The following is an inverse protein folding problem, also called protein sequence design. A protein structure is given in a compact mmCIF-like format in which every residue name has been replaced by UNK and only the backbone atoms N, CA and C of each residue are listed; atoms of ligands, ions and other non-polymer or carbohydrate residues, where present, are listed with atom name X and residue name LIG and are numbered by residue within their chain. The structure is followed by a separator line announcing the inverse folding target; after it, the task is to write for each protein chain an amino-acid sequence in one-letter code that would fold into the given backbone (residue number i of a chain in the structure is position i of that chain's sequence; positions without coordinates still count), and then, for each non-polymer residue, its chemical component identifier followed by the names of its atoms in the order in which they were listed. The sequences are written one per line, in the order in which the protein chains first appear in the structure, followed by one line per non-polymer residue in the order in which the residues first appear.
data_IF_411207754554
#
_entry.id   IF_411207754554
#
_cell.length_a   1.000
_cell.length_b   1.000
_cell.length_c   1.000
_cell.angle_alpha   90.00
_cell.angle_beta   90.00
_cell.angle_gamma   90.00
#
_symmetry.space_group_name_H-M   'P 1'
#
loop_
_entity.id
_entity.type
_entity.pdbx_description
1 polymer ?
#
# COMPACT_ATOMS: atom_id res chain seq x y z
N UNK A 1 0.86 26.97 3.10
CA UNK A 1 1.23 26.71 2.18
C UNK A 1 2.01 25.42 1.73
N UNK A 2 1.77 24.59 1.14
CA UNK A 2 2.78 23.29 0.88
C UNK A 2 2.55 23.35 -0.87
N UNK A 3 3.83 23.61 -1.17
CA UNK A 3 3.59 23.51 -2.76
C UNK A 3 4.10 22.30 -2.96
N UNK A 4 2.85 21.57 -3.10
CA UNK A 4 2.80 20.05 -3.49
C UNK A 4 3.82 20.03 -5.26
N UNK A 5 4.85 20.20 -5.47
CA UNK A 5 5.51 20.04 -6.81
C UNK A 5 5.92 18.65 -6.98
N UNK A 6 4.57 18.10 -7.42
CA UNK A 6 4.61 16.46 -7.49
C UNK A 6 4.83 16.88 -8.98
N UNK A 7 6.29 15.93 -9.14
CA UNK A 7 6.58 15.25 -10.71
C UNK A 7 5.95 14.15 -10.86
N UNK A 8 5.17 14.59 -11.81
CA UNK A 8 4.09 13.25 -12.84
C UNK A 8 5.44 13.18 -13.62
N UNK A 9 5.31 11.96 -14.13
CA UNK A 9 6.08 11.56 -15.57
C UNK A 9 5.91 9.47 -15.58
N UNK A 10 5.05 9.65 -17.07
CA UNK A 10 5.33 8.58 -17.29
C UNK A 10 5.69 8.04 -18.41
N UNK A 11 5.95 6.60 -18.35
CA UNK A 11 6.53 6.08 -19.61
C UNK A 11 5.58 4.53 -19.42
N UNK A 12 5.61 4.40 -21.16
CA UNK A 12 5.25 3.47 -21.97
C UNK A 12 6.41 2.29 -22.82
N UNK A 13 6.54 1.16 -22.30
CA UNK A 13 6.74 0.00 -22.87
C UNK A 13 6.37 -0.62 -24.18
N UNK A 14 6.04 -0.25 -25.15
CA UNK A 14 5.69 -1.41 -26.34
C UNK A 14 6.34 -2.87 -26.88
N UNK A 15 5.94 -3.89 -27.24
CA UNK A 15 6.56 -4.70 -27.96
C UNK A 15 6.48 -4.73 -29.54
N UNK A 16 7.48 -3.87 -30.09
CA UNK A 16 7.28 -3.64 -31.29
C UNK A 16 8.79 -3.09 -31.86
N UNK A 17 8.91 -3.92 -33.63
CA UNK A 17 10.50 -4.14 -33.75
C UNK A 17 11.50 -2.57 -33.90
N UNK A 18 10.63 -1.72 -33.61
CA UNK A 18 11.52 -0.14 -34.16
C UNK A 18 10.81 0.89 -33.18
N UNK A 19 11.23 1.76 -32.75
CA UNK A 19 11.13 3.30 -32.22
C UNK A 19 10.42 3.35 -31.01
N UNK A 20 10.92 3.77 -29.63
CA UNK A 20 10.43 4.90 -29.03
C UNK A 20 9.55 5.68 -29.03
N UNK A 21 8.66 6.01 -28.31
CA UNK A 21 8.19 7.71 -28.27
C UNK A 21 8.04 7.96 -26.45
N UNK A 22 8.66 8.81 -26.03
CA UNK A 22 9.00 9.85 -24.88
C UNK A 22 7.46 11.13 -25.38
N UNK A 23 6.65 10.88 -24.40
CA UNK A 23 5.45 11.78 -24.30
C UNK A 23 6.13 12.43 -23.04
N UNK A 24 6.29 13.64 -22.40
CA UNK A 24 6.21 14.72 -21.57
C UNK A 24 5.35 15.16 -21.85
N UNK A 25 4.11 15.08 -20.47
CA UNK A 25 3.03 16.13 -20.85
C UNK A 25 3.30 17.50 -20.00
N UNK A 26 3.48 18.39 -21.07
CA UNK A 26 3.73 19.99 -20.62
C UNK A 26 2.57 20.54 -19.19
N UNK A 27 2.81 20.71 -18.45
CA UNK A 27 1.46 21.05 -17.18
C UNK A 27 1.02 22.38 -17.50
N UNK A 28 -0.05 22.34 -17.63
CA UNK A 28 -1.10 23.96 -17.74
C UNK A 28 -0.11 24.60 -16.30
N UNK A 29 0.06 25.81 -16.51
CA UNK A 29 0.21 26.72 -15.55
C UNK A 29 -1.45 26.94 -14.44
N UNK A 30 -1.05 26.56 -13.31
CA UNK A 30 -1.74 26.56 -11.95
C UNK A 30 -3.06 27.12 -12.53
N UNK A 31 -4.10 26.10 -11.79
CA UNK A 31 -5.29 26.61 -12.04
C UNK A 31 -5.61 26.58 -10.58
N UNK A 32 -5.95 28.25 -10.41
CA UNK A 32 -6.49 28.97 -9.20
C UNK A 32 -7.97 28.17 -8.62
N UNK A 33 -7.94 27.47 -7.74
CA UNK A 33 -9.33 26.57 -7.54
C UNK A 33 -10.20 28.16 -7.00
N UNK A 34 -11.20 27.94 -7.35
CA UNK A 34 -12.69 28.66 -7.18
C UNK A 34 -12.53 28.73 -5.71
N UNK A 35 -12.92 30.22 -4.92
CA UNK A 35 -13.41 29.92 -3.51
C UNK A 35 -14.92 29.93 -3.14
N UNK A 36 -16.04 30.29 -4.37
CA UNK A 36 -17.15 29.41 -4.33
C UNK A 36 -17.38 28.01 -5.19
N UNK A 37 -17.52 26.98 -4.30
CA UNK A 37 -17.30 25.31 -4.83
C UNK A 37 -18.96 25.28 -4.26
N UNK A 38 -19.67 24.85 -5.10
CA UNK A 38 -21.14 23.94 -4.88
C UNK A 38 -20.46 22.62 -4.74
N UNK A 39 -19.73 21.82 -3.26
CA UNK A 39 -19.86 20.51 -3.43
C UNK A 39 -20.75 19.83 -3.83
N UNK A 40 -21.94 20.20 -4.88
CA UNK A 40 -22.80 18.85 -5.08
C UNK A 40 -22.56 18.57 -6.47
N UNK A 41 -22.34 19.68 -7.45
CA UNK A 41 -21.33 19.40 -8.96
C UNK A 41 -20.78 18.67 -9.08
N UNK A 42 -19.55 18.29 -7.98
CA UNK A 42 -18.36 17.69 -8.10
C UNK A 42 -18.52 16.03 -7.67
N UNK A 43 -19.07 16.24 -6.72
CA UNK A 43 -19.47 14.43 -6.22
C UNK A 43 -20.90 13.91 -6.88
N UNK A 44 -20.50 12.83 -7.42
CA UNK A 44 -21.70 11.57 -8.31
C UNK A 44 -21.69 11.23 -7.16
N UNK A 45 -23.55 11.55 -6.98
CA UNK A 45 -24.47 10.90 -5.83
C UNK A 45 -24.61 9.66 -6.20
N UNK A 46 -24.02 8.28 -5.69
CA UNK A 46 -24.55 7.17 -5.99
C UNK A 46 -26.36 6.51 -5.52
N UNK A 47 -26.26 6.03 -6.51
CA UNK A 47 -27.90 5.62 -6.06
C UNK A 47 -27.50 4.42 -5.06
N UNK A 48 -26.81 3.83 -5.21
CA UNK A 48 -26.40 2.18 -4.55
C UNK A 48 -25.26 3.30 -3.12
N UNK A 49 -25.79 3.23 -1.97
CA UNK A 49 -24.76 3.20 -1.19
C UNK A 49 -23.63 2.17 -0.84
N UNK A 50 -22.42 2.91 -0.54
CA UNK A 50 -20.86 2.41 -0.42
C UNK A 50 -20.92 1.11 -0.13
N UNK A 51 -21.97 0.82 0.98
CA UNK A 51 -21.67 -0.15 1.69
C UNK A 51 -23.05 -1.79 1.75
N UNK A 52 -24.15 -1.60 0.45
CA UNK A 52 -24.94 -2.02 -0.14
C UNK A 52 -24.66 -3.20 -0.44
N UNK A 53 -23.81 -3.63 -1.12
CA UNK A 53 -23.76 -5.30 -1.22
C UNK A 53 -22.99 -5.95 -0.23
N UNK A 54 -23.18 -4.84 0.89
CA UNK A 54 -21.60 -5.72 1.60
C UNK A 54 -22.39 -7.23 2.47
N UNK A 55 -23.37 -6.96 2.46
CA UNK A 55 -24.52 -8.43 3.15
C UNK A 55 -24.06 -9.79 2.10
N UNK A 56 -23.80 -9.26 1.03
CA UNK A 56 -23.51 -10.60 -0.06
C UNK A 56 -22.10 -10.79 -0.19
N UNK A 57 -21.62 -10.45 0.64
CA UNK A 57 -19.88 -10.60 0.18
C UNK A 57 -19.22 -12.19 1.13
N UNK A 58 -18.90 -12.51 0.83
CA UNK A 58 -18.46 -14.16 1.61
C UNK A 58 -17.49 -13.62 2.34
N UNK A 59 -17.96 -14.19 3.95
CA UNK A 59 -16.88 -13.41 5.25
C UNK A 59 -15.56 -14.44 4.68
N UNK A 60 -14.55 -13.49 5.30
CA UNK A 60 -13.19 -13.80 5.54
C UNK A 60 -12.69 -14.48 6.82
N UNK A 61 -12.14 -15.28 7.27
CA UNK A 61 -11.94 -15.69 8.64
C UNK A 61 -10.52 -14.94 8.94
N UNK A 62 -10.46 -14.53 10.28
CA UNK A 62 -9.66 -14.04 10.58
C UNK A 62 -8.18 -15.18 10.94
N UNK A 63 -6.97 -14.84 10.52
CA UNK A 63 -6.07 -15.97 10.65
C UNK A 63 -5.60 -15.41 11.86
N UNK A 64 -4.88 -17.02 11.94
CA UNK A 64 -4.31 -17.36 13.21
C UNK A 64 -3.35 -16.55 13.94
N UNK A 65 -3.13 -16.21 14.76
CA UNK A 65 -2.23 -15.78 15.66
C UNK A 65 -0.59 -15.74 15.27
N UNK A 66 -0.22 -17.17 15.35
CA UNK A 66 0.85 -17.58 15.02
C UNK A 66 0.99 -17.72 13.96
N UNK A 67 0.32 -17.83 12.92
CA UNK A 67 0.64 -17.46 11.48
C UNK A 67 1.21 -15.94 11.36
N UNK A 68 0.44 -15.21 11.92
CA UNK A 68 0.52 -13.80 11.85
C UNK A 68 1.96 -13.10 12.20
N UNK A 69 2.51 -14.09 13.45
CA UNK A 69 3.89 -13.59 13.76
C UNK A 69 5.00 -14.32 12.71
N UNK A 70 4.77 -15.53 12.65
CA UNK A 70 5.61 -16.07 11.72
C UNK A 70 5.61 -15.04 10.50
N UNK A 71 4.89 -14.34 10.07
CA UNK A 71 4.53 -13.87 8.28
C UNK A 71 5.47 -12.42 8.98
N UNK A 72 5.36 -11.69 10.28
CA UNK A 72 5.73 -10.56 10.48
C UNK A 72 7.23 -10.88 10.21
N UNK A 73 7.49 -11.87 11.53
CA UNK A 73 8.84 -12.06 11.49
C UNK A 73 9.55 -12.80 10.14
N UNK A 74 8.84 -13.16 9.08
CA UNK A 74 9.64 -13.41 7.63
C UNK A 74 9.98 -12.10 7.26
N UNK A 75 8.78 -11.89 7.54
CA UNK A 75 9.25 -10.09 6.40
C UNK A 75 10.08 -8.89 7.11
N UNK A 76 10.72 -9.23 8.14
CA UNK A 76 11.47 -8.28 8.96
C UNK A 76 12.68 -8.80 8.77
N UNK A 77 12.88 -10.19 8.19
CA UNK A 77 14.14 -11.08 8.38
C UNK A 77 15.40 -10.40 7.43
N UNK A 78 14.72 -10.37 6.23
CA UNK A 78 15.66 -9.40 5.43
C UNK A 78 15.76 -7.68 5.63
N UNK A 79 14.58 -7.01 6.86
CA UNK A 79 15.50 -5.71 7.11
C UNK A 79 15.92 -5.33 8.05
N UNK A 80 16.09 -6.21 8.83
CA UNK A 80 17.09 -6.34 10.08
C UNK A 80 18.61 -6.89 10.34
N UNK A 81 19.65 -6.75 11.27
CA UNK A 81 20.74 -7.70 11.56
C UNK A 81 20.31 -8.64 12.29
N UNK A 82 20.94 -9.56 12.88
CA UNK A 82 20.69 -10.48 13.50
C UNK A 82 20.39 -10.08 15.12
N UNK A 83 20.94 -8.98 15.50
CA UNK A 83 20.84 -8.89 16.91
C UNK A 83 18.83 -7.65 17.03
N UNK A 84 19.04 -6.68 16.03
CA UNK A 84 17.84 -6.31 16.06
C UNK A 84 16.54 -7.24 15.55
N UNK A 85 16.77 -8.48 15.00
CA UNK A 85 15.82 -9.92 14.78
C UNK A 85 16.03 -10.41 15.49
N UNK A 86 16.64 -10.67 16.82
CA UNK A 86 16.29 -11.78 18.15
C UNK A 86 15.73 -10.52 18.61
N UNK A 87 15.99 -9.43 19.17
CA UNK A 87 15.02 -8.43 19.68
C UNK A 87 13.74 -8.61 19.50
N UNK A 88 13.16 -8.33 17.86
CA UNK A 88 12.15 -7.93 17.69
C UNK A 88 11.03 -9.63 17.46
N UNK A 89 12.36 -10.89 17.63
CA UNK A 89 11.35 -12.19 17.46
C UNK A 89 11.30 -12.26 18.91
N UNK A 90 11.60 -11.84 20.12
CA UNK A 90 11.51 -12.12 21.15
C UNK A 90 10.37 -11.55 21.60
N UNK A 91 10.11 -9.83 21.40
CA UNK A 91 9.09 -8.89 21.00
C UNK A 91 8.10 -9.66 20.65
N UNK A 92 7.77 -10.27 19.44
CA UNK A 92 6.56 -10.91 18.69
C UNK A 92 6.22 -11.97 19.47
N UNK A 93 7.42 -12.77 20.29
CA UNK A 93 6.95 -14.21 20.83
C UNK A 93 5.98 -13.56 21.92
N UNK A 94 6.56 -12.87 22.76
CA UNK A 94 6.24 -12.63 24.13
C UNK A 94 5.13 -11.74 23.98
N UNK A 95 4.68 -11.01 22.98
CA UNK A 95 3.27 -10.79 22.28
C UNK A 95 2.38 -12.03 22.03
N UNK A 96 2.66 -12.79 21.30
CA UNK A 96 1.82 -14.34 20.84
C UNK A 96 1.72 -15.31 22.46
N UNK A 97 2.53 -15.41 23.33
CA UNK A 97 2.34 -15.65 24.54
C UNK A 97 1.31 -14.99 25.39
N UNK A 98 1.49 -13.94 25.24
CA UNK A 98 0.57 -12.77 26.31
C UNK A 98 -0.66 -12.18 25.71
N UNK A 99 -0.57 -10.60 25.96
CA UNK A 99 -1.80 -9.88 25.55
C UNK A 99 -2.09 -10.17 23.93
N UNK A 100 -1.34 -10.27 22.83
CA UNK A 100 -1.76 -10.33 21.65
C UNK A 100 -2.78 -11.67 22.02
N UNK A 101 -2.58 -12.82 22.26
CA UNK A 101 -3.49 -14.01 22.70
C UNK A 101 -4.85 -13.73 23.06
N UNK A 102 -5.10 -12.65 24.29
CA UNK A 102 -6.20 -12.36 24.64
C UNK A 102 -6.96 -11.22 23.44
N UNK A 103 -6.32 -10.58 22.80
CA UNK A 103 -7.04 -9.69 21.62
C UNK A 103 -7.08 -10.36 20.86
N UNK A 104 -6.81 -11.40 20.32
CA UNK A 104 -7.04 -11.94 18.98
C UNK A 104 -8.52 -13.20 19.59
N UNK A 105 -8.42 -13.72 20.90
CA UNK A 105 -9.80 -13.90 21.70
C UNK A 105 -10.72 -12.81 21.23
N UNK A 106 -10.18 -11.91 21.73
CA UNK A 106 -11.45 -10.66 21.83
C UNK A 106 -11.94 -10.13 20.27
N UNK A 107 -11.17 -10.40 19.33
CA UNK A 107 -11.63 -10.12 18.07
C UNK A 107 -12.18 -10.99 17.41
N UNK A 108 -11.86 -12.82 17.85
CA UNK A 108 -12.60 -13.68 17.54
C UNK A 108 -14.02 -13.50 17.96
N UNK A 109 -14.38 -13.29 19.09
CA UNK A 109 -15.42 -12.82 19.65
C UNK A 109 -16.27 -11.59 19.17
N UNK A 110 -16.11 -10.55 18.85
CA UNK A 110 -15.93 -9.46 17.88
C UNK A 110 -16.78 -10.33 16.39
N UNK A 111 -15.79 -10.69 15.67
CA UNK A 111 -16.18 -11.40 14.33
C UNK A 111 -17.76 -12.18 15.09
N UNK A 112 -17.55 -12.91 15.76
CA UNK A 112 -18.88 -13.60 15.73
C UNK A 112 -19.93 -12.88 15.64
N UNK A 113 -19.50 -11.98 16.93
CA UNK A 113 -20.81 -11.18 17.29
C UNK A 113 -21.58 -10.62 15.82
N UNK A 114 -20.30 -9.80 15.30
CA UNK A 114 -20.88 -8.90 14.17
C UNK A 114 -20.95 -9.86 12.69
N UNK A 115 -21.80 -10.88 12.49
CA UNK A 115 -21.92 -11.03 10.99
C UNK A 115 -22.03 -10.44 9.84
N UNK A 116 -22.52 -9.38 10.27
CA UNK A 116 -23.08 -8.45 8.96
C UNK A 116 -21.34 -7.85 8.35
N UNK A 117 -20.31 -7.75 9.04
CA UNK A 117 -18.93 -7.18 8.93
C UNK A 117 -18.09 -8.33 8.39
N UNK A 118 -16.96 -8.22 7.32
CA UNK A 118 -15.82 -9.29 7.12
C UNK A 118 -14.76 -8.59 7.58
N UNK A 119 -14.11 -9.57 9.06
CA UNK A 119 -12.85 -8.23 8.66
C UNK A 119 -11.97 -9.19 7.59
N UNK A 120 -11.10 -7.90 6.96
CA UNK A 120 -10.40 -8.26 5.79
C UNK A 120 -9.29 -8.92 5.74
N UNK A 121 -9.73 -10.50 5.33
CA UNK A 121 -8.58 -11.49 5.49
C UNK A 121 -7.89 -11.25 4.38
N UNK A 122 -6.88 -10.52 4.25
CA UNK A 122 -6.15 -9.81 3.18
C UNK A 122 -4.90 -11.28 4.01
N UNK A 123 -3.99 -12.23 3.27
CA UNK A 123 -3.04 -13.02 3.77
C UNK A 123 -2.20 -12.28 4.20
N UNK A 124 -1.74 -10.67 4.55
CA UNK A 124 -0.94 -10.06 5.13
C UNK A 124 -1.50 -10.24 6.65
N UNK A 125 -0.18 -9.73 7.15
CA UNK A 125 0.00 -9.90 8.54
C UNK A 125 -0.39 -8.67 8.91
N UNK A 126 -0.30 -7.74 8.46
CA UNK A 126 -0.08 -5.91 9.03
C UNK A 126 -1.80 -5.79 9.42
N UNK A 127 -2.44 -6.15 8.55
CA UNK A 127 -4.19 -5.58 8.76
C UNK A 127 -4.75 -6.09 10.17
N UNK A 128 -4.05 -7.85 10.60
CA UNK A 128 -4.22 -8.07 11.82
C UNK A 128 -3.58 -7.59 12.91
N UNK A 129 -2.14 -7.17 13.02
CA UNK A 129 -1.68 -6.65 14.10
C UNK A 129 -2.46 -4.93 14.13
N UNK A 130 -3.00 -4.94 13.07
CA UNK A 130 -3.67 -2.94 13.01
C UNK A 130 -4.64 -3.49 13.94
N UNK A 131 -5.50 -3.97 13.43
CA UNK A 131 -6.90 -4.84 14.25
C UNK A 131 -6.45 -4.97 15.59
N UNK A 132 -5.40 -5.51 15.86
CA UNK A 132 -4.82 -5.83 17.17
C UNK A 132 -4.52 -4.57 18.41
N UNK A 133 -3.88 -3.84 17.01
CA UNK A 133 -3.02 -2.54 17.98
C UNK A 133 -4.30 -2.11 18.03
N UNK A 134 -5.31 -1.49 17.59
CA UNK A 134 -6.21 -0.59 17.40
C UNK A 134 -7.57 -1.51 18.58
N UNK A 135 -7.58 -2.62 18.85
CA UNK A 135 -8.56 -3.14 20.05
C UNK A 135 -7.56 -2.94 21.22
N UNK A 136 -6.20 -3.44 21.40
CA UNK A 136 -5.30 -2.63 22.97
C UNK A 136 -5.77 -1.32 23.11
N UNK A 137 -5.74 0.17 22.07
CA UNK A 137 -6.09 0.80 22.51
C UNK A 137 -7.57 1.43 22.49
N UNK A 138 -8.45 0.66 21.70
CA UNK A 138 -10.20 0.82 22.54
C UNK A 138 -10.25 0.48 23.68
N UNK A 139 -9.77 -0.55 24.00
CA UNK A 139 -10.10 -1.16 25.96
C UNK A 139 -9.27 -0.41 26.69
N UNK A 140 -8.12 0.94 26.21
CA UNK A 140 -7.37 1.07 26.94
C UNK A 140 -6.24 0.58 27.90
N UNK A 141 -5.85 -0.65 27.21
CA UNK A 141 -4.85 -1.22 27.43
C UNK A 141 -3.55 -0.31 27.11
N UNK A 142 -2.12 -0.50 27.75
CA UNK A 142 -1.39 0.08 27.52
C UNK A 142 -0.37 -0.49 25.94
N UNK A 143 -0.05 0.49 25.12
CA UNK A 143 0.46 -0.27 23.69
C UNK A 143 1.47 -1.10 23.99
N UNK A 144 0.84 -2.61 23.81
CA UNK A 144 1.85 -3.42 23.21
C UNK A 144 3.40 -3.46 23.01
N UNK A 145 4.27 -4.12 23.36
CA UNK A 145 5.68 -3.75 23.71
C UNK A 145 6.26 -4.20 22.17
N UNK A 146 5.46 -4.94 21.23
CA UNK A 146 5.72 -5.39 19.84
C UNK A 146 5.65 -4.14 18.93
N UNK A 147 4.59 -3.10 18.96
CA UNK A 147 4.47 -1.67 18.40
C UNK A 147 5.04 -0.96 18.92
N UNK A 148 5.84 -0.90 19.68
CA UNK A 148 6.80 0.36 20.43
C UNK A 148 8.67 -0.39 19.93
N UNK A 149 8.48 -1.33 18.91
CA UNK A 149 9.71 -1.74 18.35
C UNK A 149 10.04 -1.17 17.17
N UNK A 150 11.41 -0.64 17.31
CA UNK A 150 11.85 0.13 15.54
C UNK A 150 11.39 -0.39 14.67
N UNK A 151 11.42 -1.85 14.73
CA UNK A 151 10.83 -2.35 13.63
C UNK A 151 9.86 -2.56 12.76
N UNK A 152 9.02 -2.32 14.13
CA UNK A 152 7.48 -2.05 13.46
C UNK A 152 7.06 -0.93 12.71
N UNK A 153 8.16 -0.31 13.01
CA UNK A 153 7.79 1.18 12.66
C UNK A 153 8.38 1.40 11.36
N UNK A 154 9.54 0.59 10.82
CA UNK A 154 10.16 0.72 9.52
C UNK A 154 9.13 -0.49 8.71
N UNK A 155 9.18 -1.55 9.15
CA UNK A 155 8.04 -2.41 8.28
C UNK A 155 6.70 -1.17 7.96
N UNK A 156 6.03 -0.98 8.40
CA UNK A 156 4.79 0.19 7.90
C UNK A 156 5.62 1.08 7.47
N UNK A 157 6.81 1.84 7.49
CA UNK A 157 6.80 3.00 6.60
C UNK A 157 7.25 2.75 4.90
N UNK A 158 6.14 2.75 4.38
CA UNK A 158 6.12 2.30 2.67
C UNK A 158 6.97 2.89 1.98
N UNK A 159 8.21 3.33 1.85
CA UNK A 159 8.75 4.06 0.93
C UNK A 159 8.27 4.10 -0.73
N UNK A 160 8.01 2.84 -1.24
CA UNK A 160 7.25 2.32 -2.37
C UNK A 160 6.09 1.77 -2.20
N UNK A 161 5.21 2.70 -2.68
CA UNK A 161 3.76 2.30 -2.75
C UNK A 161 3.25 2.15 -4.06
N UNK A 162 2.81 0.89 -4.31
CA UNK A 162 2.41 0.57 -6.02
C UNK A 162 0.70 -0.15 -6.41
N UNK A 163 0.47 0.39 -7.24
CA UNK A 163 -0.66 -0.46 -7.65
C UNK A 163 -0.72 -0.32 -8.87
N UNK A 164 -1.36 -1.42 -8.95
CA UNK A 164 -2.19 -1.99 -10.67
C UNK A 164 -3.00 -1.74 -10.94
N UNK A 165 -3.47 -0.53 -11.94
CA UNK A 165 -4.81 -0.18 -12.71
C UNK A 165 -4.90 -0.64 -14.26
N UNK A 166 -5.03 -1.57 -14.20
CA UNK A 166 -5.40 -2.81 -15.51
C UNK A 166 -6.84 -2.42 -15.84
N UNK A 167 -7.25 -1.68 -16.70
CA UNK A 167 -8.82 -1.67 -16.87
C UNK A 167 -8.77 -1.33 -18.72
N UNK A 168 -9.60 -1.73 -20.28
CA UNK A 168 -9.74 -1.65 -21.24
C UNK A 168 -10.07 0.10 -20.95
N UNK A 169 -10.82 0.59 -19.87
CA UNK A 169 -11.54 1.64 -19.64
C UNK A 169 -10.42 2.56 -18.90
N UNK A 170 -9.53 2.41 -18.67
CA UNK A 170 -8.26 3.28 -17.67
C UNK A 170 -6.91 2.91 -18.30
N UNK A 171 -6.56 4.94 -19.34
CA UNK A 171 -5.09 4.51 -19.73
C UNK A 171 -4.16 4.89 -18.46
N UNK A 172 -4.12 5.29 -17.92
CA UNK A 172 -3.37 5.88 -16.71
C UNK A 172 -3.87 6.15 -15.74
N UNK A 173 -3.43 6.26 -14.76
CA UNK A 173 -3.89 6.46 -12.58
C UNK A 173 -2.64 6.50 -12.05
N UNK A 174 -2.60 7.40 -10.79
CA UNK A 174 -1.61 7.25 -10.43
C UNK A 174 -2.02 8.07 -8.81
N UNK A 175 -1.03 8.45 -7.82
CA UNK A 175 -1.31 8.25 -6.37
C UNK A 175 -0.20 9.05 -5.84
N UNK A 176 -0.38 10.09 -4.66
CA UNK A 176 0.92 10.32 -4.28
C UNK A 176 2.06 9.60 -3.34
N UNK A 177 2.94 9.60 -2.97
CA UNK A 177 3.85 8.80 -1.98
C UNK A 177 2.83 8.69 -0.43
N UNK A 178 2.59 7.86 0.19
CA UNK A 178 2.24 7.56 1.39
C UNK A 178 2.83 7.71 2.88
N UNK A 179 4.46 8.35 2.46
CA UNK A 179 5.34 8.81 3.11
C UNK A 179 6.08 10.14 2.55
N UNK A 180 6.25 10.93 3.80
CA UNK A 180 6.98 12.17 2.84
C UNK A 180 8.15 11.82 2.13
N UNK A 181 9.01 10.80 2.41
CA UNK A 181 10.29 10.72 1.62
C UNK A 181 9.98 9.80 0.48
N UNK A 182 8.92 9.01 0.10
CA UNK A 182 8.64 8.19 -0.14
C UNK A 182 7.88 8.44 -2.43
N UNK A 183 7.60 7.20 -2.94
CA UNK A 183 7.17 7.13 -4.18
C UNK A 183 5.87 6.89 -4.16
N UNK A 184 4.86 7.29 -4.54
CA UNK A 184 3.70 6.49 -5.57
C UNK A 184 3.78 5.84 -7.04
N UNK A 185 3.42 5.02 -7.23
CA UNK A 185 4.02 4.05 -8.37
C UNK A 185 2.25 3.55 -9.20
N UNK A 186 1.51 4.01 -9.63
CA UNK A 186 0.55 3.54 -10.02
C UNK A 186 0.59 2.79 -11.56
N UNK A 187 0.46 1.75 -12.00
CA UNK A 187 1.19 0.72 -13.26
C UNK A 187 0.16 -0.15 -13.92
N UNK A 188 0.43 -0.08 -15.43
CA UNK A 188 -0.64 -0.93 -16.00
C UNK A 188 0.34 -2.07 -17.07
N UNK A 189 -0.14 -3.45 -17.27
CA UNK A 189 0.27 -4.39 -18.27
C UNK A 189 -0.91 -4.71 -18.70
N UNK A 190 -0.70 -4.71 -20.26
CA UNK A 190 -1.41 -4.73 -21.26
C UNK A 190 -0.59 -5.89 -22.12
N UNK A 191 -0.97 -6.46 -23.11
CA UNK A 191 -0.51 -7.73 -23.92
C UNK A 191 0.54 -6.83 -24.86
N UNK A 192 0.50 -5.82 -25.30
CA UNK A 192 1.66 -4.94 -26.05
C UNK A 192 2.27 -4.35 -25.10
N UNK A 193 1.81 -3.63 -24.03
CA UNK A 193 2.82 -2.85 -22.98
C UNK A 193 2.78 -2.60 -21.90
N UNK A 194 3.79 -2.34 -21.70
CA UNK A 194 3.68 -2.12 -20.07
C UNK A 194 3.81 -0.43 -19.80
N UNK A 195 3.32 -0.32 -18.76
CA UNK A 195 3.64 1.94 -18.57
C UNK A 195 3.17 1.85 -16.97
N UNK A 196 4.06 3.19 -16.22
CA UNK A 196 3.89 3.21 -14.99
C UNK A 196 3.65 5.31 -14.96
N UNK A 197 3.21 5.22 -13.98
CA UNK A 197 2.95 6.86 -13.47
C UNK A 197 3.74 6.76 -12.39
N UNK A 198 4.69 7.60 -12.11
CA UNK A 198 5.60 7.85 -10.98
C UNK A 198 4.75 9.00 -10.37
N UNK A 199 5.05 9.17 -8.63
CA UNK A 199 4.81 10.58 -8.00
C UNK A 199 5.84 10.39 -6.91
N UNK A 200 6.46 11.70 -6.33
CA UNK A 200 7.36 11.78 -5.06
C UNK A 200 6.92 13.53 -4.88
N UNK A 201 7.64 13.13 -3.03
CA UNK A 201 7.27 14.51 -2.57
C UNK A 201 9.01 15.39 -2.92
N UNK A 202 9.52 16.57 -2.74
CA UNK A 202 10.72 17.38 -3.49
C UNK A 202 11.77 16.36 -3.13
N UNK A 203 11.65 15.59 -1.69
CA UNK A 203 12.61 14.66 -1.03
C UNK A 203 13.44 13.38 -1.52
N UNK A 204 12.72 13.45 -3.42
CA UNK A 204 12.98 12.06 -3.89
C UNK A 204 12.73 13.03 -5.30
N UNK A 205 13.75 11.90 -6.29
CA UNK A 205 13.93 12.48 -7.78
C UNK A 205 12.99 11.52 -8.92
N UNK A 206 12.02 11.93 -9.37
CA UNK A 206 11.11 11.06 -9.74
C UNK A 206 11.85 10.47 -10.81
N UNK A 207 12.51 11.86 -12.17
CA UNK A 207 13.05 11.35 -12.86
C UNK A 207 14.08 10.30 -13.02
N UNK A 208 15.69 9.54 -12.36
CA UNK A 208 16.29 9.39 -11.77
C UNK A 208 15.63 7.43 -11.60
N UNK A 209 14.41 7.86 -11.03
CA UNK A 209 14.03 6.54 -10.54
C UNK A 209 13.27 5.83 -11.78
N UNK A 210 12.38 7.01 -12.92
CA UNK A 210 12.22 6.22 -13.77
C UNK A 210 12.99 5.99 -15.32
N UNK A 211 14.45 6.39 -14.95
CA UNK A 211 15.50 6.16 -15.75
C UNK A 211 15.84 4.45 -15.19
N UNK A 212 15.59 4.50 -13.93
CA UNK A 212 16.19 2.90 -13.37
C UNK A 212 14.80 1.78 -13.79
N UNK A 213 13.46 2.16 -13.69
CA UNK A 213 12.46 1.31 -14.42
C UNK A 213 12.94 1.17 -15.39
N UNK A 214 13.67 1.94 -16.73
CA UNK A 214 13.38 1.50 -17.99
C UNK A 214 14.49 0.53 -18.88
N UNK A 215 15.78 0.81 -17.94
CA UNK A 215 16.52 0.20 -17.80
C UNK A 215 16.69 -0.94 -17.05
N UNK A 216 15.77 -1.00 -15.99
CA UNK A 216 15.43 -2.36 -15.24
C UNK A 216 14.58 -3.85 -16.39
N UNK A 217 13.66 -2.60 -17.17
CA UNK A 217 12.61 -3.90 -17.93
C UNK A 217 13.67 -3.98 -19.44
N UNK A 218 14.26 -3.16 -19.38
CA UNK A 218 15.46 -3.07 -21.08
C UNK A 218 16.38 -4.31 -20.70
N UNK A 219 16.69 -4.33 -19.20
CA UNK A 219 17.70 -5.25 -18.82
C UNK A 219 17.02 -6.74 -18.65
N UNK A 220 15.74 -6.96 -18.89
CA UNK A 220 14.75 -8.12 -18.32
C UNK A 220 14.23 -8.75 -19.62
N UNK A 221 14.37 -7.42 -20.70
CA UNK A 221 13.23 -8.13 -21.74
C UNK A 221 14.85 -8.41 -22.86
N UNK A 222 15.75 -8.00 -22.94
CA UNK A 222 17.45 -8.34 -23.38
C UNK A 222 17.37 -9.96 -22.57
N UNK A 223 17.60 -10.24 -21.59
CA UNK A 223 18.05 -11.42 -21.02
C UNK A 223 16.83 -12.49 -21.44
N UNK A 224 15.65 -12.00 -21.26
CA UNK A 224 14.58 -13.11 -22.10
C UNK A 224 14.54 -13.65 -23.37
N UNK A 225 15.00 -12.66 -24.58
CA UNK A 225 15.08 -12.50 -25.81
C UNK A 225 16.51 -13.01 -26.35
N UNK A 226 17.46 -12.76 -25.50
CA UNK A 226 18.57 -14.13 -26.08
C UNK A 226 19.50 -12.86 -26.92
#
# INVERSE_FOLDING_TARGET
MAYLYSGHLSCTFRKSPRFFHHGAALLPKGRAYSKDVDLSEYLHKSIVPTMHYQKSLPRLPIPKLEDTIRRYLAAQKPLLNDEQYSKTEKLARDFQSGVGKELHEELLDQDKRNRHTSYISGQGFDRHLFALRYLASTKGLPLPTLYLDPAYATINHNILSTSTLTSPAVNLGGFAPVVPDGFGVGYGVHDEWIGCNVSSYPARDVHEFLQCIHKSLEDIFSTLEG
#
